data_IF_915614217765
#
_entry.id   IF_915614217765
#
_cell.length_a   1.000
_cell.length_b   1.000
_cell.length_c   1.000
_cell.angle_alpha   90.00
_cell.angle_beta   90.00
_cell.angle_gamma   90.00
#
_symmetry.space_group_name_H-M   'P 1'
#
loop_
_entity.id
_entity.type
_entity.pdbx_description
1 polymer ?
#
# COMPACT_ATOMS: atom_id res chain seq x y z
N UNK A 1 15.95 -9.78 -4.42
CA UNK A 1 14.96 -9.16 -3.50
C UNK A 1 14.90 -8.41 -2.30
N UNK A 2 14.27 -7.10 -2.44
CA UNK A 2 14.11 -6.28 -0.87
C UNK A 2 13.37 -7.26 0.47
N UNK A 3 13.97 -7.15 1.30
CA UNK A 3 13.63 -7.65 2.42
C UNK A 3 11.99 -6.56 3.02
N UNK A 4 11.34 -7.21 3.95
CA UNK A 4 10.32 -6.87 4.54
C UNK A 4 11.14 -5.76 4.85
N UNK A 5 11.61 -5.19 6.06
CA UNK A 5 12.13 -3.71 6.46
C UNK A 5 12.68 -3.21 5.47
N UNK A 6 13.12 -3.08 4.16
CA UNK A 6 13.19 -2.31 3.13
C UNK A 6 12.10 -2.39 2.51
N UNK A 7 11.11 -2.74 2.73
CA UNK A 7 9.57 -2.50 2.01
C UNK A 7 8.76 -1.56 2.94
N UNK A 8 8.98 -1.66 4.44
CA UNK A 8 8.50 -1.08 5.78
C UNK A 8 8.77 0.24 5.87
N UNK A 9 10.57 0.31 5.36
CA UNK A 9 10.57 1.75 5.16
C UNK A 9 10.08 2.63 3.77
N UNK A 10 10.10 1.76 3.02
CA UNK A 10 9.85 2.55 1.65
C UNK A 10 8.43 3.08 2.13
N UNK A 11 7.49 2.05 2.46
CA UNK A 11 6.02 2.40 3.01
C UNK A 11 6.55 3.58 3.76
N UNK A 12 6.45 3.62 5.12
CA UNK A 12 6.47 4.74 5.87
C UNK A 12 7.26 6.06 5.25
N UNK A 13 8.03 6.35 4.28
CA UNK A 13 8.15 7.38 3.89
C UNK A 13 6.99 7.54 2.63
N UNK A 14 6.33 7.00 2.04
CA UNK A 14 5.22 7.06 0.65
C UNK A 14 3.77 7.45 1.93
N UNK A 15 3.81 6.82 3.31
CA UNK A 15 2.71 7.26 3.91
C UNK A 15 2.78 8.76 4.56
N UNK A 16 4.04 8.86 4.93
CA UNK A 16 4.58 10.56 5.63
C UNK A 16 4.49 11.59 4.01
N UNK A 17 4.82 11.41 3.45
CA UNK A 17 5.19 12.21 2.13
C UNK A 17 3.78 12.28 1.00
N UNK A 18 2.25 11.89 1.62
CA UNK A 18 1.24 11.77 0.92
C UNK A 18 1.14 10.82 -0.21
N UNK A 19 0.22 9.27 -0.01
CA UNK A 19 0.39 8.35 -1.08
C UNK A 19 0.23 9.03 -2.72
N UNK A 20 -0.31 10.07 -2.79
CA UNK A 20 -0.56 10.50 -3.99
C UNK A 20 0.10 11.01 -4.99
N UNK A 21 2.15 11.51 -3.80
CA UNK A 21 2.87 12.08 -4.68
C UNK A 21 4.13 11.57 -4.18
N UNK A 22 4.36 10.39 -3.52
CA UNK A 22 5.41 9.66 -3.51
C UNK A 22 6.70 9.39 -5.44
N UNK A 23 7.47 10.05 -5.27
CA UNK A 23 8.00 10.04 -6.13
C UNK A 23 9.07 8.80 -5.84
N UNK A 24 8.80 7.79 -4.62
CA UNK A 24 9.86 6.93 -4.07
C UNK A 24 10.33 5.83 -5.08
N UNK A 25 11.50 5.32 -5.48
CA UNK A 25 12.03 4.48 -6.41
C UNK A 25 11.17 2.76 -5.22
N UNK A 26 11.30 1.80 -6.07
CA UNK A 26 10.77 0.58 -5.69
C UNK A 26 11.72 0.32 -5.01
N UNK A 27 12.11 -0.31 -4.05
CA UNK A 27 13.16 -0.98 -3.40
C UNK A 27 13.77 -1.95 -3.93
N UNK A 28 12.77 -2.99 -4.84
CA UNK A 28 13.54 -4.27 -5.39
C UNK A 28 14.14 -3.89 -6.66
N UNK A 29 13.25 -3.31 -7.13
CA UNK A 29 13.20 -2.99 -9.12
C UNK A 29 13.89 -1.19 -9.20
N UNK A 30 13.56 -0.96 -8.38
CA UNK A 30 14.36 0.65 -8.62
C UNK A 30 13.22 1.85 -9.80
N UNK A 31 12.46 1.39 -10.17
CA UNK A 31 10.90 1.70 -10.51
C UNK A 31 10.13 2.86 -9.70
N UNK A 32 9.61 4.39 -10.39
CA UNK A 32 8.94 4.77 -9.52
C UNK A 32 7.20 4.75 -9.64
N UNK A 33 6.78 3.57 -9.33
CA UNK A 33 5.48 2.91 -9.80
C UNK A 33 4.63 2.11 -8.49
N UNK A 34 5.38 2.53 -7.40
CA UNK A 34 4.89 2.27 -5.84
C UNK A 34 3.31 2.72 -5.81
N UNK A 35 2.71 1.96 -5.04
CA UNK A 35 1.08 2.28 -5.30
C UNK A 35 0.94 1.42 -3.80
N UNK A 36 0.00 2.53 -3.26
CA UNK A 36 -0.81 2.22 -2.03
C UNK A 36 -2.60 2.00 -1.85
N UNK A 37 -3.36 1.10 -1.44
CA UNK A 37 -4.15 1.16 -1.17
C UNK A 37 -4.76 0.91 0.50
N UNK A 38 -5.65 1.69 0.58
CA UNK A 38 -6.06 1.31 1.93
C UNK A 38 -7.50 1.30 2.32
N UNK A 39 -8.04 0.20 2.86
CA UNK A 39 -8.83 -0.43 3.16
C UNK A 39 -9.25 -0.20 4.87
N UNK A 40 -10.24 0.16 4.86
CA UNK A 40 -10.71 0.25 6.43
C UNK A 40 -12.54 0.04 7.09
N UNK A 41 -12.24 0.11 8.13
CA UNK A 41 -14.07 0.24 8.50
C UNK A 41 -14.11 1.94 8.89
N UNK A 42 -15.23 2.02 8.11
CA UNK A 42 -15.79 3.36 8.36
C UNK A 42 -15.69 4.02 9.53
N UNK A 43 -14.83 5.20 10.03
CA UNK A 43 -14.38 5.79 10.87
C UNK A 43 -13.80 4.69 12.24
N UNK A 44 -12.95 4.00 11.88
CA UNK A 44 -11.95 3.36 13.09
C UNK A 44 -10.73 3.55 12.96
N UNK A 45 -10.22 5.04 12.13
CA UNK A 45 -8.89 5.42 11.94
C UNK A 45 -7.81 4.41 12.05
N UNK A 46 -7.94 3.25 11.83
CA UNK A 46 -7.31 2.11 11.49
C UNK A 46 -7.24 1.38 10.30
N UNK A 47 -6.96 0.81 9.34
CA UNK A 47 -7.27 -0.53 8.81
C UNK A 47 -6.06 -1.42 7.94
N UNK A 48 -6.12 -1.64 6.83
CA UNK A 48 -4.77 -2.52 5.94
C UNK A 48 -4.64 -1.35 5.23
N UNK A 49 -3.47 -1.90 4.65
CA UNK A 49 -2.24 -0.98 3.53
C UNK A 49 -1.91 -2.20 2.66
N UNK A 50 -2.32 -2.58 1.29
CA UNK A 50 -1.54 -3.04 0.54
C UNK A 50 -0.93 -2.11 -0.43
N UNK A 51 0.54 -2.47 -0.51
CA UNK A 51 1.66 -1.82 -0.99
C UNK A 51 2.69 -2.41 -1.48
N UNK A 52 2.34 -2.08 -3.29
CA UNK A 52 3.26 -2.46 -3.98
C UNK A 52 3.97 -1.97 -5.01
N UNK A 53 5.03 -2.80 -5.98
CA UNK A 53 5.13 -1.81 -7.43
C UNK A 53 4.57 -2.45 -8.61
N UNK A 54 4.00 -1.74 -9.22
CA UNK A 54 3.12 -2.11 -10.42
C UNK A 54 4.21 -2.70 -11.74
N UNK A 55 5.61 -2.45 -11.35
CA UNK A 55 6.87 -3.01 -12.69
C UNK A 55 6.83 -4.00 -12.09
N UNK A 56 7.48 -4.69 -10.96
CA UNK A 56 7.56 -6.05 -10.43
C UNK A 56 7.01 -6.74 -9.46
N UNK A 57 5.57 -6.44 -9.63
CA UNK A 57 4.79 -7.09 -8.80
C UNK A 57 5.28 -7.56 -7.56
N UNK A 58 5.89 -6.75 -6.96
CA UNK A 58 6.32 -7.14 -5.34
C UNK A 58 5.85 -6.04 -4.28
N UNK A 59 5.72 -6.43 -3.21
CA UNK A 59 5.27 -5.63 -2.07
C UNK A 59 5.16 -6.29 -0.69
N UNK A 60 4.10 -5.24 0.18
CA UNK A 60 3.92 -5.73 1.38
C UNK A 60 2.31 -6.08 1.75
N UNK A 61 2.22 -6.40 2.94
CA UNK A 61 0.98 -6.24 3.25
C UNK A 61 0.84 -6.11 4.83
N UNK A 62 0.26 -4.89 5.26
CA UNK A 62 -0.10 -4.19 6.74
C UNK A 62 -1.39 -4.03 7.10
N UNK A 63 -1.40 -4.73 8.55
CA UNK A 63 -2.39 -4.85 9.37
C UNK A 63 -2.81 -3.57 10.03
N UNK A 64 -3.43 -3.45 10.57
CA UNK A 64 -3.73 -1.79 11.58
C UNK A 64 -3.11 -0.52 11.60
N UNK A 65 -3.10 -0.64 10.20
CA UNK A 65 -2.22 0.76 9.37
C UNK A 65 -3.35 2.11 9.93
N UNK A 66 -2.94 3.15 10.61
CA UNK A 66 -3.80 3.92 10.63
C UNK A 66 -3.58 4.75 9.74
N UNK A 67 -4.72 5.58 9.65
CA UNK A 67 -5.59 5.72 7.41
C UNK A 67 -5.15 7.32 7.55
N UNK A 68 -4.32 7.55 6.92
CA UNK A 68 -3.96 9.24 6.51
C UNK A 68 -5.06 9.69 6.17
N UNK A 69 -5.27 11.02 7.14
CA UNK A 69 -6.27 12.22 6.60
C UNK A 69 -6.55 12.13 5.30
N UNK A 70 -7.34 12.32 4.28
CA UNK A 70 -7.24 12.39 3.01
C UNK A 70 -6.90 11.45 2.00
N UNK A 71 -6.28 10.34 2.49
CA UNK A 71 -6.40 9.31 1.71
C UNK A 71 -7.39 8.57 1.41
N UNK A 72 -7.53 8.21 0.03
CA UNK A 72 -8.70 7.65 -0.88
C UNK A 72 -8.48 6.00 0.46
N UNK A 73 -9.47 5.64 0.66
CA UNK A 73 -10.14 4.31 1.64
C UNK A 73 -11.15 4.02 1.25
N UNK A 74 -10.91 2.88 0.89
CA UNK A 74 -12.10 1.64 0.39
C UNK A 74 -12.64 1.30 1.81
N UNK A 75 -13.78 0.66 1.76
CA UNK A 75 -14.95 -0.07 2.51
C UNK A 75 -14.37 -1.02 2.70
N UNK A 76 -14.10 -1.92 3.94
CA UNK A 76 -14.20 -3.23 4.14
C UNK A 76 -15.51 -3.90 3.66
N UNK A 77 -16.72 -3.02 3.80
CA UNK A 77 -18.12 -3.70 3.76
C UNK A 77 -18.17 -3.53 2.11
N UNK A 78 -17.44 -2.79 1.15
CA UNK A 78 -17.67 -2.87 0.09
C UNK A 78 -17.30 -4.64 -0.60
N UNK A 79 -18.06 -4.73 -1.27
CA UNK A 79 -18.02 -6.58 -2.31
C UNK A 79 -16.67 -6.64 -2.35
N UNK A 80 -15.85 -7.70 -2.70
CA UNK A 80 -14.36 -8.31 -2.58
C UNK A 80 -14.07 -7.38 -4.12
N UNK A 81 -14.72 -7.47 -4.97
CA UNK A 81 -14.23 -7.23 -6.48
C UNK A 81 -14.36 -5.62 -6.20
N UNK A 82 -15.08 -4.86 -5.72
CA UNK A 82 -14.86 -3.45 -5.30
C UNK A 82 -13.77 -2.73 -4.31
N UNK A 83 -13.43 -3.64 -3.78
CA UNK A 83 -12.37 -3.33 -2.41
C UNK A 83 -11.41 -3.71 -3.33
N UNK A 84 -10.70 -5.00 -3.86
CA UNK A 84 -9.47 -5.23 -4.43
C UNK A 84 -9.33 -4.30 -5.73
N UNK A 85 -10.31 -3.79 -6.91
CA UNK A 85 -10.14 -3.32 -7.12
C UNK A 85 -8.95 -2.27 -8.18
N UNK A 86 -7.99 -3.02 -8.74
CA UNK A 86 -6.59 -2.24 -9.47
C UNK A 86 -5.61 -2.26 -8.44
N UNK A 87 -5.83 -3.85 -7.44
CA UNK A 87 -4.80 -4.09 -6.61
C UNK A 87 -4.41 -5.30 -7.58
N UNK A 88 -3.87 -5.54 -7.82
CA UNK A 88 -2.89 -6.73 -8.71
C UNK A 88 -2.83 -8.48 -7.36
N UNK A 89 -2.78 -9.27 -8.13
CA UNK A 89 -1.90 -10.68 -7.17
C UNK A 89 -0.19 -10.37 -7.43
N UNK A 90 0.03 -9.51 -6.51
CA UNK A 90 1.17 -8.99 -5.91
C UNK A 90 1.84 -9.95 -5.22
N UNK A 91 3.38 -10.33 -5.08
CA UNK A 91 4.13 -11.07 -4.41
C UNK A 91 4.43 -10.51 -3.46
N UNK A 92 3.88 -11.37 -2.19
CA UNK A 92 4.50 -10.58 -0.71
C UNK A 92 6.24 -10.58 -0.70
N UNK A 93 6.99 -9.65 -0.18
CA UNK A 93 8.16 -9.69 0.44
C UNK A 93 8.12 -10.32 1.81
N UNK A 94 9.03 -10.94 1.87
CA UNK A 94 9.45 -11.69 3.70
C UNK A 94 10.52 -10.93 4.07
#
# INVERSE_FOLDING_TARGET
MATFDEWLNAYDIVYRTSPAASNLACPNCGHRTLRVVFTAQPRAGHGYASFWCDTCLEGIYLSRTPIPVGADVRSIHDPIEDRNRGIPDYRLAT
#
